data_IF_199240978339
#
_entry.id   IF_199240978339
#
_cell.length_a   1.000
_cell.length_b   1.000
_cell.length_c   1.000
_cell.angle_alpha   90.00
_cell.angle_beta   90.00
_cell.angle_gamma   90.00
#
_symmetry.space_group_name_H-M   'P 1'
#
loop_
_entity.id
_entity.type
_entity.pdbx_description
1 polymer ?
#
# COMPACT_ATOMS: atom_id res chain seq x y z
N UNK A 1 -73.84 2.37 45.42
CA UNK A 1 -72.37 1.97 44.82
C UNK A 1 -72.02 2.61 43.62
N UNK A 2 -70.88 3.56 43.46
CA UNK A 2 -70.33 4.74 42.04
C UNK A 2 -69.07 4.48 42.65
N UNK A 3 -68.70 3.49 41.12
CA UNK A 3 -67.72 3.31 40.77
C UNK A 3 -66.94 4.48 39.54
N UNK A 4 -65.82 5.25 40.45
CA UNK A 4 -65.12 5.85 39.59
C UNK A 4 -63.82 5.46 38.82
N UNK A 5 -64.73 6.04 37.75
CA UNK A 5 -63.63 6.01 36.55
C UNK A 5 -62.22 6.77 36.62
N UNK A 6 -61.58 6.47 37.18
CA UNK A 6 -60.02 6.77 37.33
C UNK A 6 -59.54 6.65 35.83
N UNK A 7 -59.62 7.80 34.86
CA UNK A 7 -59.06 7.93 33.69
C UNK A 7 -57.72 8.61 33.79
N UNK A 8 -56.74 7.17 33.83
CA UNK A 8 -55.06 7.53 33.98
C UNK A 8 -55.38 8.67 33.11
N UNK A 9 -54.67 9.75 33.08
CA UNK A 9 -54.23 10.94 31.70
C UNK A 9 -53.00 10.50 31.37
N UNK A 10 -52.46 10.97 29.78
CA UNK A 10 -51.38 10.22 29.22
C UNK A 10 -50.15 10.78 30.08
N UNK A 11 -49.33 9.70 31.27
CA UNK A 11 -47.85 9.90 31.29
C UNK A 11 -47.27 10.58 30.36
N UNK A 12 -46.33 11.92 30.23
CA UNK A 12 -45.77 12.42 29.82
C UNK A 12 -44.49 11.79 30.50
N UNK A 13 -43.99 10.67 29.31
CA UNK A 13 -42.46 9.86 29.46
C UNK A 13 -41.57 11.11 29.37
N UNK A 14 -40.98 12.20 30.39
CA UNK A 14 -39.51 12.32 30.33
C UNK A 14 -38.56 11.83 30.21
N UNK A 15 -38.01 12.14 28.74
CA UNK A 15 -36.93 11.24 28.82
C UNK A 15 -35.47 11.83 29.38
N UNK A 16 -34.80 11.51 29.99
CA UNK A 16 -33.78 11.74 30.84
C UNK A 16 -32.50 12.18 29.73
N UNK A 17 -32.31 13.61 29.33
CA UNK A 17 -31.36 13.77 28.45
C UNK A 17 -30.17 13.60 28.87
N UNK A 18 -29.40 13.77 30.00
CA UNK A 18 -28.12 13.67 30.63
C UNK A 18 -27.77 12.20 30.50
N UNK A 19 -28.30 11.23 30.48
CA UNK A 19 -27.30 9.82 30.18
C UNK A 19 -27.28 9.63 28.77
N UNK A 20 -28.12 10.20 27.92
CA UNK A 20 -28.19 10.67 26.65
C UNK A 20 -26.70 11.46 26.12
N UNK A 21 -26.40 12.65 26.22
CA UNK A 21 -25.56 13.31 26.08
C UNK A 21 -23.98 12.55 26.78
N UNK A 22 -23.98 11.91 28.03
CA UNK A 22 -22.71 11.24 28.44
C UNK A 22 -22.76 10.32 27.55
N UNK A 23 -23.24 9.22 26.56
CA UNK A 23 -23.22 8.31 25.84
C UNK A 23 -22.22 8.65 24.94
N UNK A 24 -22.98 10.04 24.12
CA UNK A 24 -22.66 10.30 22.80
C UNK A 24 -20.81 11.24 23.00
N UNK A 25 -20.96 11.71 24.05
CA UNK A 25 -19.80 12.22 24.74
C UNK A 25 -18.27 10.93 25.01
N UNK A 26 -19.01 10.23 25.29
CA UNK A 26 -17.62 8.90 25.71
C UNK A 26 -17.79 8.28 23.97
N UNK A 27 -18.38 7.56 23.37
CA UNK A 27 -18.79 7.69 22.01
C UNK A 27 -17.59 8.28 21.24
N UNK A 28 -18.05 10.01 21.59
CA UNK A 28 -16.60 11.12 21.05
C UNK A 28 -15.22 10.62 21.44
N UNK A 29 -15.06 10.86 22.28
CA UNK A 29 -13.75 10.79 22.66
C UNK A 29 -13.27 9.16 22.31
N UNK A 30 -14.14 8.10 22.47
CA UNK A 30 -13.90 6.22 22.00
C UNK A 30 -12.77 6.92 20.45
N UNK A 31 -13.80 7.32 20.01
CA UNK A 31 -13.30 7.46 17.96
C UNK A 31 -12.33 8.84 18.22
N UNK A 32 -12.15 9.82 19.22
CA UNK A 32 -11.00 10.69 19.13
C UNK A 32 -10.22 10.03 19.27
N UNK A 33 -10.02 8.83 20.20
CA UNK A 33 -8.28 7.85 20.58
C UNK A 33 -8.00 7.12 19.45
N UNK A 34 -9.17 6.71 19.37
CA UNK A 34 -8.75 5.47 18.28
C UNK A 34 -8.79 6.16 17.09
N UNK A 35 -8.88 7.59 16.70
CA UNK A 35 -8.84 7.75 15.01
C UNK A 35 -7.38 7.91 15.02
N UNK A 36 -6.60 6.77 14.84
CA UNK A 36 -5.02 6.75 14.17
C UNK A 36 -4.73 7.57 12.96
N UNK A 37 -4.91 9.27 13.15
CA UNK A 37 -3.89 9.80 11.85
C UNK A 37 -2.86 9.19 11.28
N UNK A 38 -2.63 8.30 10.27
CA UNK A 38 -1.93 8.63 9.41
C UNK A 38 -1.39 9.26 8.59
N UNK A 39 -0.53 10.45 9.10
CA UNK A 39 -0.56 11.32 8.40
C UNK A 39 0.53 10.61 6.91
N UNK A 40 0.00 11.08 5.73
CA UNK A 40 0.83 10.75 4.68
C UNK A 40 2.37 11.18 5.05
N UNK A 41 3.36 11.02 5.53
CA UNK A 41 4.95 11.64 5.08
C UNK A 41 5.29 11.42 4.25
N UNK A 42 4.72 12.42 3.14
CA UNK A 42 5.50 12.55 1.86
C UNK A 42 7.04 12.63 2.46
N UNK A 43 7.55 11.44 2.29
CA UNK A 43 9.10 12.35 1.90
C UNK A 43 9.24 12.61 1.10
N UNK A 44 9.30 14.11 1.17
CA UNK A 44 10.03 15.43 0.37
C UNK A 44 11.47 15.21 0.45
N UNK A 45 12.07 14.12 -0.15
CA UNK A 45 13.20 14.28 -0.84
C UNK A 45 13.50 14.98 -1.45
N UNK A 46 13.48 16.31 -1.58
CA UNK A 46 14.36 17.22 -2.50
C UNK A 46 15.77 16.72 -2.86
N UNK A 47 16.07 15.95 -3.61
CA UNK A 47 17.80 16.49 -3.77
C UNK A 47 18.03 18.01 -4.57
N UNK A 48 18.40 18.80 -3.48
CA UNK A 48 18.89 20.17 -4.26
C UNK A 48 20.14 20.06 -4.50
N UNK A 49 20.60 19.62 -5.83
CA UNK A 49 21.90 19.85 -6.00
C UNK A 49 22.99 20.84 -5.38
N UNK A 50 23.55 21.05 -4.40
CA UNK A 50 24.28 21.78 -3.61
C UNK A 50 25.58 21.34 -3.77
N UNK A 51 26.02 22.01 -4.94
CA UNK A 51 27.50 22.03 -5.29
C UNK A 51 28.33 22.17 -4.53
N UNK A 52 29.06 21.04 -3.76
CA UNK A 52 30.55 21.01 -3.09
C UNK A 52 30.46 19.57 -2.68
N UNK A 53 31.87 19.73 -2.87
CA UNK A 53 32.94 17.95 -2.77
C UNK A 53 33.19 18.16 -1.17
N UNK A 54 32.12 17.73 -0.53
CA UNK A 54 32.71 17.09 1.01
C UNK A 54 31.94 15.94 1.09
N UNK A 55 33.40 15.08 1.73
CA UNK A 55 33.38 13.55 1.87
C UNK A 55 32.47 13.06 2.94
N UNK A 56 31.14 13.45 2.80
CA UNK A 56 30.32 12.98 4.23
C UNK A 56 29.56 11.59 3.45
N UNK A 57 29.62 10.88 4.76
CA UNK A 57 29.31 9.34 4.86
C UNK A 57 28.19 8.94 4.00
N UNK A 58 28.38 8.26 2.75
CA UNK A 58 27.08 7.64 2.09
C UNK A 58 26.58 7.30 2.91
N UNK A 59 25.63 7.40 2.89
CA UNK A 59 24.11 6.65 3.66
C UNK A 59 23.70 6.16 2.93
N UNK A 60 23.61 4.99 2.96
CA UNK A 60 23.86 3.64 2.09
C UNK A 60 21.58 3.75 2.17
N UNK A 61 21.62 4.85 1.10
CA UNK A 61 19.85 4.91 0.61
C UNK A 61 20.01 3.04 0.14
N UNK A 62 18.60 2.85 0.66
CA UNK A 62 18.84 1.33 0.10
C UNK A 62 18.23 1.12 -0.96
N UNK A 63 18.99 0.18 -1.92
CA UNK A 63 18.33 0.55 -3.42
C UNK A 63 17.03 0.47 -3.78
N UNK A 64 16.60 1.62 -4.38
CA UNK A 64 15.43 1.59 -5.09
C UNK A 64 15.39 0.52 -6.55
N UNK A 65 14.18 -0.02 -5.78
CA UNK A 65 14.04 -1.14 -7.31
C UNK A 65 12.74 -0.89 -8.12
N UNK A 66 13.29 -0.29 -9.32
CA UNK A 66 12.05 -0.21 -10.40
C UNK A 66 11.80 -0.88 -11.45
N UNK A 67 10.35 -1.33 -11.39
CA UNK A 67 9.70 -2.14 -12.21
C UNK A 67 8.80 -1.62 -13.19
N UNK A 68 9.06 -2.03 -14.46
CA UNK A 68 8.50 -0.65 -15.32
C UNK A 68 7.87 -1.74 -16.39
N UNK A 69 6.32 -1.48 -16.42
CA UNK A 69 5.38 -1.88 -17.97
C UNK A 69 5.07 -1.30 -18.83
N UNK A 70 5.15 -1.46 -19.75
CA UNK A 70 5.08 -0.82 -21.28
C UNK A 70 3.94 -1.72 -21.78
N UNK A 71 2.51 -0.79 -22.21
CA UNK A 71 1.51 -1.53 -22.67
C UNK A 71 1.35 -1.09 -24.42
N UNK A 72 0.65 -1.85 -25.05
CA UNK A 72 -0.26 -1.40 -25.94
C UNK A 72 -1.50 -0.37 -26.23
N UNK A 73 -1.93 0.35 -26.76
CA UNK A 73 -3.47 0.95 -26.68
C UNK A 73 -4.27 0.13 -25.89
N UNK A 74 -5.15 -1.43 -26.06
CA UNK A 74 -5.66 -2.31 -25.64
C UNK A 74 -5.28 -2.69 -24.44
N UNK A 75 -3.97 -2.35 -23.76
CA UNK A 75 -3.90 -2.88 -21.95
C UNK A 75 -2.63 -4.04 -22.02
N UNK A 76 -2.54 -4.71 -23.51
CA UNK A 76 -1.62 -5.93 -23.05
C UNK A 76 -0.10 -5.00 -22.89
N UNK A 77 0.39 -6.26 -22.26
CA UNK A 77 2.24 -5.86 -21.86
C UNK A 77 2.60 -6.38 -23.20
N UNK A 78 3.76 -5.30 -23.42
CA UNK A 78 4.78 -4.96 -24.85
C UNK A 78 6.00 -5.63 -23.96
N UNK A 79 6.35 -4.84 -22.70
CA UNK A 79 7.02 -5.07 -21.98
C UNK A 79 7.26 -4.62 -20.51
N UNK A 80 7.93 -6.12 -19.67
CA UNK A 80 8.32 -5.71 -17.99
C UNK A 80 10.03 -5.77 -18.07
N UNK A 81 10.14 -4.74 -17.30
CA UNK A 81 11.63 -4.34 -17.07
C UNK A 81 11.92 -4.17 -15.67
N UNK A 82 12.95 -4.14 -14.83
CA UNK A 82 13.46 -4.33 -13.73
C UNK A 82 14.63 -3.58 -14.31
N UNK A 83 14.79 -2.53 -13.77
CA UNK A 83 15.82 -1.15 -13.55
C UNK A 83 16.08 -0.63 -15.16
N UNK A 84 16.89 -1.17 -15.97
CA UNK A 84 17.71 -1.25 -16.75
C UNK A 84 17.28 -2.46 -17.97
N UNK A 85 17.26 -3.40 -16.95
CA UNK A 85 16.99 -4.85 -17.37
C UNK A 85 15.50 -4.97 -18.18
N UNK A 86 15.75 -5.69 -19.36
CA UNK A 86 14.35 -5.62 -20.13
C UNK A 86 14.43 -7.27 -19.85
N UNK A 87 13.15 -7.95 -19.43
CA UNK A 87 12.49 -9.37 -19.28
C UNK A 87 11.71 -9.69 -19.96
N UNK A 88 11.16 -9.13 -21.24
CA UNK A 88 10.31 -9.84 -22.01
C UNK A 88 8.76 -9.87 -21.55
N UNK A 89 8.16 -9.93 -22.17
CA UNK A 89 6.41 -9.76 -21.99
C UNK A 89 5.57 -10.62 -21.61
N UNK A 90 6.37 -12.13 -21.44
CA UNK A 90 5.61 -13.20 -21.31
C UNK A 90 5.68 -13.52 -20.09
N UNK A 91 5.05 -14.94 -19.76
CA UNK A 91 4.43 -15.54 -18.21
C UNK A 91 5.70 -15.57 -17.85
N UNK A 92 7.06 -16.10 -18.56
CA UNK A 92 8.39 -16.48 -17.96
C UNK A 92 9.13 -15.20 -17.27
N UNK A 93 8.64 -13.44 -17.78
CA UNK A 93 9.21 -12.62 -17.35
C UNK A 93 9.05 -12.59 -16.53
N UNK A 94 7.43 -12.72 -15.58
CA UNK A 94 7.16 -12.55 -13.84
C UNK A 94 8.17 -13.39 -13.71
N UNK A 95 8.71 -14.52 -13.83
CA UNK A 95 8.81 -15.72 -12.93
C UNK A 95 10.34 -14.89 -13.15
N UNK A 96 11.32 -14.75 -13.88
CA UNK A 96 12.60 -13.72 -13.68
C UNK A 96 12.75 -12.81 -13.21
N UNK A 97 11.65 -11.95 -13.09
CA UNK A 97 11.13 -10.67 -12.41
C UNK A 97 11.34 -11.46 -10.52
N UNK A 98 10.29 -12.09 -10.14
CA UNK A 98 11.23 -12.99 -9.14
C UNK A 98 12.34 -13.40 -8.78
N UNK A 99 12.79 -13.92 -9.50
CA UNK A 99 14.48 -14.35 -9.39
C UNK A 99 15.10 -13.36 -9.29
N UNK A 100 15.48 -12.38 -10.00
CA UNK A 100 16.01 -10.91 -10.00
C UNK A 100 15.96 -9.91 -8.47
N UNK A 101 14.55 -10.24 -8.36
CA UNK A 101 14.43 -9.69 -7.10
C UNK A 101 15.21 -10.47 -5.90
N UNK A 102 14.99 -11.37 -6.16
CA UNK A 102 15.59 -12.68 -5.01
C UNK A 102 17.12 -12.18 -5.00
N UNK A 103 17.76 -12.36 -6.30
CA UNK A 103 19.05 -11.84 -5.86
C UNK A 103 19.77 -10.48 -5.47
N UNK A 104 18.32 -9.47 -5.53
CA UNK A 104 18.79 -8.22 -4.88
C UNK A 104 18.44 -8.65 -3.23
N UNK A 105 17.73 -9.18 -3.10
CA UNK A 105 17.28 -8.81 -1.47
C UNK A 105 18.18 -9.78 -0.92
N UNK A 106 18.57 -10.91 -1.74
CA UNK A 106 19.25 -11.95 -1.08
C UNK A 106 18.23 -13.11 -0.75
N UNK A 107 18.42 -13.59 0.82
CA UNK A 107 17.79 -14.66 1.38
C UNK A 107 15.85 -13.93 1.82
N UNK A 108 15.22 -14.60 1.81
CA UNK A 108 13.99 -14.56 2.34
C UNK A 108 13.92 -14.20 3.79
N UNK A 109 13.29 -13.21 4.65
CA UNK A 109 13.53 -12.97 6.00
C UNK A 109 15.02 -12.17 5.98
N UNK A 110 15.80 -11.80 5.50
CA UNK A 110 17.16 -10.39 5.72
C UNK A 110 16.35 -9.45 6.30
N UNK A 111 17.12 -9.26 7.29
CA UNK A 111 16.88 -7.71 8.26
C UNK A 111 16.81 -6.52 6.84
N UNK A 112 18.08 -5.93 6.05
CA UNK A 112 17.63 -5.44 4.97
C UNK A 112 16.90 -5.31 3.93
N UNK A 113 16.36 -6.33 3.73
CA UNK A 113 14.93 -6.62 2.64
C UNK A 113 13.26 -5.82 3.61
N UNK A 114 13.45 -5.03 4.45
CA UNK A 114 12.43 -4.77 5.02
C UNK A 114 12.83 -2.99 4.83
N UNK A 115 13.55 -2.53 4.49
CA UNK A 115 14.11 -1.24 4.02
C UNK A 115 14.11 -1.12 2.49
N UNK A 116 13.80 -2.60 1.88
CA UNK A 116 13.82 -1.72 0.26
C UNK A 116 12.79 -1.88 -0.19
N UNK A 117 12.36 -1.16 -0.92
CA UNK A 117 11.42 -0.38 -2.00
C UNK A 117 11.25 -0.31 -3.00
N UNK A 118 9.89 -1.29 -3.57
CA UNK A 118 10.13 -1.68 -4.95
C UNK A 118 9.10 -0.56 -5.61
N UNK A 119 9.31 0.44 -6.58
CA UNK A 119 8.34 1.44 -7.48
C UNK A 119 7.84 0.29 -8.64
N UNK A 120 6.38 0.49 -8.57
CA UNK A 120 5.81 -0.21 -9.81
C UNK A 120 5.48 0.65 -10.47
N UNK A 121 5.94 1.13 -11.66
CA UNK A 121 5.73 2.00 -12.70
C UNK A 121 5.10 1.52 -13.72
N UNK A 122 4.16 2.01 -14.15
CA UNK A 122 2.78 1.19 -15.30
C UNK A 122 2.65 2.17 -16.52
N UNK A 123 2.74 1.38 -17.44
CA UNK A 123 1.87 2.52 -18.45
C UNK A 123 0.14 2.46 -17.96
N UNK A 124 -0.47 4.12 -18.51
CA UNK A 124 -1.48 4.23 -17.53
C UNK A 124 -2.89 3.22 -18.42
N UNK A 125 -2.85 2.89 -19.50
CA UNK A 125 -3.65 1.72 -20.05
C UNK A 125 -3.29 0.09 -20.20
N UNK A 126 -2.31 -0.26 -19.16
CA UNK A 126 -1.56 -1.31 -18.55
C UNK A 126 -2.98 -2.07 -17.76
N UNK A 127 -3.21 -3.32 -18.34
CA UNK A 127 -4.25 -3.98 -17.54
C UNK A 127 -3.95 -4.53 -16.33
N UNK A 128 -4.68 -4.02 -15.24
CA UNK A 128 -4.52 -4.62 -14.07
C UNK A 128 -4.44 -5.58 -13.18
N UNK A 129 -4.13 -6.47 -14.27
CA UNK A 129 -3.99 -8.29 -13.94
C UNK A 129 -2.56 -8.35 -14.33
N UNK A 130 -1.61 -7.69 -15.38
CA UNK A 130 -0.21 -7.44 -15.20
C UNK A 130 0.44 -6.87 -13.89
N UNK A 131 0.09 -5.22 -13.25
CA UNK A 131 0.17 -4.50 -11.93
C UNK A 131 0.14 -5.95 -11.18
N UNK A 132 -1.04 -6.51 -10.50
CA UNK A 132 -1.58 -7.06 -9.42
C UNK A 132 -0.21 -8.49 -9.80
N UNK A 133 -0.01 -8.88 -10.53
CA UNK A 133 1.20 -10.00 -11.11
C UNK A 133 2.53 -9.88 -10.77
N UNK A 134 2.42 -8.87 -11.05
CA UNK A 134 4.09 -8.18 -10.75
C UNK A 134 4.42 -8.00 -9.37
N UNK A 135 2.89 -7.32 -8.60
CA UNK A 135 2.91 -6.82 -7.20
C UNK A 135 3.43 -8.54 -6.57
N UNK A 136 2.87 -9.48 -7.21
CA UNK A 136 2.41 -11.15 -6.39
C UNK A 136 4.04 -11.29 -6.82
N UNK A 137 4.53 -11.55 -7.81
CA UNK A 137 6.44 -11.63 -7.82
C UNK A 137 7.30 -10.65 -6.92
N UNK A 138 6.59 -9.52 -6.78
CA UNK A 138 7.50 -8.51 -6.11
C UNK A 138 7.30 -9.03 -4.84
N UNK A 139 6.42 -9.13 -4.26
CA UNK A 139 5.99 -9.19 -2.62
C UNK A 139 6.44 -10.82 -1.97
N UNK A 140 6.69 -11.57 -2.72
CA UNK A 140 6.88 -13.41 -2.47
C UNK A 140 6.97 -14.28 -3.53
N UNK A 141 6.92 -15.37 -2.68
CA UNK A 141 7.06 -16.46 -3.64
C UNK A 141 6.53 -17.40 -2.30
N UNK A 142 5.02 -18.79 -3.14
CA UNK A 142 4.94 -19.70 -2.36
C UNK A 142 6.09 -20.39 -2.31
N UNK A 143 6.15 -21.04 -1.69
CA UNK A 143 7.65 -22.09 -1.24
C UNK A 143 6.88 -23.63 -1.21
N UNK A 144 7.16 -24.09 -2.47
CA UNK A 144 6.65 -25.41 -2.38
C UNK A 144 6.43 -26.98 -1.28
N UNK A 145 7.77 -26.67 -0.55
CA UNK A 145 8.02 -27.43 0.57
C UNK A 145 6.57 -27.11 1.58
N UNK A 146 6.86 -25.68 1.99
CA UNK A 146 6.06 -25.87 3.20
C UNK A 146 4.70 -24.81 3.18
N UNK A 147 4.02 -24.49 1.84
CA UNK A 147 2.81 -23.98 1.72
C UNK A 147 2.28 -22.60 2.39
N UNK A 148 3.83 -22.20 2.84
CA UNK A 148 4.07 -20.84 3.47
C UNK A 148 4.15 -20.00 2.35
N UNK A 149 4.15 -18.52 2.19
CA UNK A 149 4.56 -17.15 1.50
C UNK A 149 5.76 -16.78 2.11
N UNK A 150 6.75 -17.02 1.73
CA UNK A 150 8.09 -16.45 1.52
C UNK A 150 7.88 -14.78 1.43
N UNK A 151 7.62 -13.83 1.91
CA UNK A 151 7.23 -12.37 1.74
C UNK A 151 8.97 -12.12 1.75
N UNK A 152 9.55 -11.37 0.44
CA UNK A 152 10.26 -10.59 0.16
C UNK A 152 10.55 -8.93 0.39
N UNK A 153 9.84 -8.46 -0.21
CA UNK A 153 9.48 -6.98 0.13
C UNK A 153 8.50 -6.83 0.82
N UNK A 154 7.99 -5.86 1.54
CA UNK A 154 7.41 -5.09 2.61
C UNK A 154 6.41 -3.88 1.90
N UNK A 155 7.69 -2.86 1.34
CA UNK A 155 7.01 -1.67 0.76
C UNK A 155 7.27 -1.61 -0.56
N UNK A 156 5.87 -1.45 -1.20
CA UNK A 156 5.20 -1.19 -2.50
C UNK A 156 4.99 0.19 -2.80
N UNK A 157 5.73 1.38 -3.97
CA UNK A 157 5.10 2.49 -4.21
C UNK A 157 4.85 2.57 -5.82
N UNK A 158 3.74 2.88 -6.02
CA UNK A 158 3.76 3.49 -7.58
C UNK A 158 4.38 4.74 -7.96
N UNK A 159 4.62 4.69 -9.37
CA UNK A 159 4.96 5.88 -9.75
C UNK A 159 3.56 6.36 -10.00
N UNK A 160 3.73 7.88 -10.22
CA UNK A 160 3.62 8.79 -10.67
C UNK A 160 2.57 8.26 -12.13
N UNK A 161 0.95 8.52 -12.28
CA UNK A 161 0.29 7.82 -13.49
C UNK A 161 1.09 8.71 -14.87
N UNK A 162 1.71 7.79 -15.63
CA UNK A 162 1.69 8.45 -17.30
C UNK A 162 0.31 8.84 -17.71
N UNK A 163 0.57 9.77 -18.51
CA UNK A 163 -0.30 10.42 -19.25
C UNK A 163 -0.91 9.21 -20.23
N UNK A 164 -2.15 9.51 -20.82
CA UNK A 164 -2.27 8.64 -21.69
C UNK A 164 -1.66 8.84 -23.36
N UNK A 165 -1.57 7.89 -23.88
CA UNK A 165 -1.22 7.73 -25.08
C UNK A 165 -1.28 8.52 -26.15
N UNK A 166 -1.63 9.13 -26.95
CA UNK A 166 -2.45 10.31 -28.05
C UNK A 166 -2.31 9.57 -29.00
#
# INVERSE_FOLDING_TARGET
MKLQNRLSGPTKVQIPMVPMIDIVFLLLIFFMLNLKIVSPEGNFNINLPISAPTAAAAELTPPEIKVSMVSDRQGNLIQLTLGSKNLGNDEMAFEQLNKEILKIIGRPGNPLAKDIEVEIDADYETQYKYVVKAISKCTGRLDPGSKQVARYVEKIKFAPPHKPKA
#
